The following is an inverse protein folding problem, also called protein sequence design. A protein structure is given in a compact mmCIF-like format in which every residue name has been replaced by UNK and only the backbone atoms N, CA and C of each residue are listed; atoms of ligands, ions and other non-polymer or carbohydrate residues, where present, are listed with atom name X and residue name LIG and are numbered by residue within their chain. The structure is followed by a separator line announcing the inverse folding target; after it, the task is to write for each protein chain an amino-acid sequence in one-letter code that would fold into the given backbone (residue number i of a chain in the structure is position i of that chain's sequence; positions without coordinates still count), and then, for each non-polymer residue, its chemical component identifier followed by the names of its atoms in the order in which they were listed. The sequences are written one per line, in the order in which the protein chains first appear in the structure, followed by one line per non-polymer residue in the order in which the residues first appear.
data_IF_656789417490
#
_entry.id   IF_656789417490
#
_cell.length_a   1.000
_cell.length_b   1.000
_cell.length_c   1.000
_cell.angle_alpha   90.00
_cell.angle_beta   90.00
_cell.angle_gamma   90.00
#
_symmetry.space_group_name_H-M   'P 1'
#
loop_
_entity.id
_entity.type
_entity.pdbx_description
1 polymer ?
#
# COMPACT_ATOMS: atom_id res chain seq x y z
N UNK A 1 -18.72 -20.28 4.93
CA UNK A 1 -17.16 -20.39 5.73
C UNK A 1 -16.58 -18.66 5.67
N UNK A 2 -15.30 -18.51 6.35
CA UNK A 2 -14.63 -17.85 5.77
C UNK A 2 -13.58 -17.64 5.42
N UNK A 3 -12.74 -16.37 5.26
CA UNK A 3 -11.01 -17.06 4.61
C UNK A 3 -9.90 -16.37 5.38
N UNK A 4 -8.93 -17.21 5.65
CA UNK A 4 -7.99 -16.75 6.07
C UNK A 4 -7.21 -16.29 4.86
N UNK A 5 -6.39 -15.19 5.23
CA UNK A 5 -5.52 -14.69 4.27
C UNK A 5 -4.21 -14.49 4.76
N UNK A 6 -2.96 -14.46 3.67
CA UNK A 6 -1.79 -14.50 4.45
C UNK A 6 -1.11 -13.44 3.82
N UNK A 7 -0.37 -12.58 4.19
CA UNK A 7 0.32 -11.71 3.81
C UNK A 7 1.69 -11.41 4.49
N UNK A 8 2.99 -10.54 3.74
CA UNK A 8 3.50 -10.82 3.92
C UNK A 8 5.11 -9.02 4.11
N UNK A 9 4.75 -8.52 5.47
CA UNK A 9 5.83 -7.43 5.21
C UNK A 9 7.36 -8.03 5.34
N UNK A 10 8.48 -7.02 4.44
CA UNK A 10 9.27 -7.54 4.28
C UNK A 10 10.11 -6.49 4.52
N UNK A 11 11.30 -6.30 5.36
CA UNK A 11 11.55 -4.94 5.63
C UNK A 11 13.26 -4.64 4.25
N UNK A 12 14.01 -3.64 4.70
CA UNK A 12 15.31 -3.04 3.40
C UNK A 12 16.61 -4.73 3.83
N UNK A 13 16.47 -5.03 4.50
CA UNK A 13 17.34 -6.00 5.70
C UNK A 13 17.04 -7.73 5.23
N UNK A 14 15.78 -7.46 4.54
CA UNK A 14 14.89 -8.73 3.93
C UNK A 14 14.89 -9.63 5.41
N UNK A 15 14.54 -9.01 6.52
CA UNK A 15 13.55 -9.46 7.76
C UNK A 15 12.22 -9.58 7.16
N UNK A 16 11.11 -10.59 7.40
CA UNK A 16 9.77 -11.12 7.14
C UNK A 16 9.10 -11.33 8.53
N UNK A 17 7.99 -10.13 8.82
CA UNK A 17 6.83 -10.37 9.17
C UNK A 17 5.40 -11.35 8.68
N UNK A 18 5.20 -12.24 8.88
CA UNK A 18 3.79 -13.37 8.10
C UNK A 18 2.57 -12.38 9.01
N UNK A 19 1.99 -11.52 8.71
CA UNK A 19 0.26 -11.41 8.67
C UNK A 19 -0.36 -12.10 8.26
N UNK A 20 -1.58 -12.00 9.25
CA UNK A 20 -2.85 -12.97 8.95
C UNK A 20 -4.29 -12.23 9.05
N UNK A 21 -5.25 -12.38 8.19
CA UNK A 21 -6.60 -11.68 8.93
C UNK A 21 -7.40 -12.91 8.20
N UNK A 22 -8.85 -13.03 9.13
CA UNK A 22 -9.68 -13.62 9.07
C UNK A 22 -10.87 -13.24 8.23
N UNK A 23 -11.23 -12.58 7.40
CA UNK A 23 -12.25 -11.88 6.75
C UNK A 23 -13.95 -12.92 6.55
N UNK A 24 -14.90 -12.15 6.52
CA UNK A 24 -15.84 -12.30 6.81
C UNK A 24 -16.41 -12.97 5.03
N UNK A 25 -16.87 -14.64 4.94
CA UNK A 25 -17.39 -15.18 3.68
C UNK A 25 -16.41 -15.95 2.89
N UNK A 26 -16.20 -15.99 1.95
CA UNK A 26 -15.57 -17.12 0.91
C UNK A 26 -14.78 -16.33 -0.43
N UNK A 27 -13.68 -16.43 -0.30
CA UNK A 27 -13.19 -15.57 -1.63
C UNK A 27 -13.13 -16.78 -2.76
N UNK A 28 -13.67 -16.06 -3.51
CA UNK A 28 -13.82 -17.36 -5.31
C UNK A 28 -12.42 -17.21 -5.72
N UNK A 29 -12.41 -18.13 -7.01
CA UNK A 29 -10.62 -18.22 -7.72
C UNK A 29 -10.68 -17.06 -8.66
N UNK A 30 -12.08 -16.52 -8.97
CA UNK A 30 -11.98 -15.31 -9.70
C UNK A 30 -11.66 -14.24 -8.51
N UNK A 31 -12.22 -13.68 -7.67
CA UNK A 31 -11.98 -13.11 -6.03
C UNK A 31 -10.43 -12.78 -6.13
N UNK A 32 -9.75 -13.90 -6.06
CA UNK A 32 -8.26 -13.54 -5.84
C UNK A 32 -7.35 -13.43 -6.98
N UNK A 33 -8.20 -14.11 -8.60
CA UNK A 33 -7.15 -13.14 -9.62
C UNK A 33 -7.16 -11.91 -10.09
N UNK A 34 -9.03 -11.40 -9.04
CA UNK A 34 -8.88 -9.70 -9.63
C UNK A 34 -7.53 -8.79 -8.49
N UNK A 35 -8.12 -9.58 -6.80
CA UNK A 35 -7.09 -9.12 -5.96
C UNK A 35 -5.87 -9.13 -6.92
N UNK A 36 -4.96 -10.09 -6.79
CA UNK A 36 -3.61 -10.38 -7.85
C UNK A 36 -3.79 -9.34 -8.78
N UNK A 37 -4.48 -9.45 -9.26
CA UNK A 37 -4.47 -8.20 -10.94
C UNK A 37 -4.24 -6.55 -10.51
N UNK A 38 -4.50 -6.42 -8.75
CA UNK A 38 -4.59 -5.02 -8.76
C UNK A 38 -3.07 -4.53 -7.64
N UNK A 39 -2.00 -5.65 -7.77
CA UNK A 39 -0.82 -5.41 -7.08
C UNK A 39 -0.02 -4.49 -7.65
N UNK A 40 0.65 -3.56 -7.20
CA UNK A 40 1.54 -2.43 -7.51
C UNK A 40 2.98 -3.53 -8.04
N UNK A 41 3.42 -3.82 -9.20
CA UNK A 41 4.33 -4.52 -9.73
C UNK A 41 4.22 -6.43 -8.99
N UNK A 42 3.06 -6.46 -9.52
CA UNK A 42 2.15 -7.84 -9.42
C UNK A 42 2.73 -8.29 -8.19
N UNK A 43 3.39 -7.74 -7.55
CA UNK A 43 2.92 -8.29 -5.65
C UNK A 43 3.42 -7.49 -4.84
N UNK A 44 3.08 -6.03 -4.87
CA UNK A 44 2.78 -5.09 -3.33
C UNK A 44 1.64 -4.44 -3.13
N UNK A 45 1.58 -4.12 -2.36
CA UNK A 45 -0.18 -3.54 -1.85
C UNK A 45 0.06 -2.72 -0.62
N UNK A 46 -0.51 -2.20 -0.54
CA UNK A 46 -0.35 -1.47 1.58
C UNK A 46 -1.93 -2.09 2.11
N UNK A 47 -1.64 -2.93 3.07
CA UNK A 47 -2.73 -3.33 3.59
C UNK A 47 -3.96 -2.24 4.77
N UNK A 48 -3.39 -1.49 5.11
CA UNK A 48 -4.48 -0.19 5.29
C UNK A 48 -5.65 0.24 4.72
N UNK A 49 -5.00 0.58 3.30
CA UNK A 49 -5.89 0.73 2.12
C UNK A 49 -6.65 -0.06 1.62
N UNK A 50 -6.60 -1.19 2.23
CA UNK A 50 -7.15 -2.58 1.89
C UNK A 50 -7.81 -3.00 3.06
N UNK A 51 -8.07 -2.34 4.12
CA UNK A 51 -8.75 -3.02 5.39
C UNK A 51 -8.04 -4.03 6.30
N UNK A 52 -6.79 -4.11 6.18
CA UNK A 52 -5.82 -5.67 6.60
C UNK A 52 -5.32 -4.51 7.26
N UNK A 53 -4.88 -5.17 8.63
CA UNK A 53 -4.09 -4.87 9.97
C UNK A 53 -2.49 -4.59 9.11
N UNK A 54 -1.73 -3.99 9.75
CA UNK A 54 -0.16 -3.80 9.84
C UNK A 54 0.54 -4.23 10.59
N UNK A 55 1.36 -5.51 10.82
CA UNK A 55 2.13 -5.85 11.83
C UNK A 55 3.70 -5.76 10.70
N UNK A 56 4.48 -4.96 11.69
CA UNK A 56 6.31 -4.82 11.15
C UNK A 56 6.82 -5.11 12.50
N UNK A 57 7.82 -5.26 12.21
CA UNK A 57 9.20 -4.99 13.38
C UNK A 57 9.65 -3.99 13.91
N UNK A 58 9.67 -3.46 15.22
CA UNK A 58 10.52 -2.65 15.75
C UNK A 58 9.57 -1.08 15.55
N UNK A 59 10.23 -0.38 15.40
CA UNK A 59 9.90 1.17 15.61
C UNK A 59 10.18 1.52 13.93
N UNK A 60 9.10 2.29 13.07
CA UNK A 60 9.55 2.99 12.03
C UNK A 60 10.86 3.40 11.57
N UNK A 61 11.66 3.39 10.94
CA UNK A 61 12.52 4.41 10.77
C UNK A 61 12.82 4.37 9.33
N UNK A 62 14.11 4.85 8.87
CA UNK A 62 13.75 5.99 7.22
C UNK A 62 14.01 4.95 6.66
N UNK A 63 14.77 3.77 6.48
CA UNK A 63 14.84 2.47 5.70
C UNK A 63 13.47 1.68 5.44
N UNK A 64 12.55 1.97 6.08
CA UNK A 64 11.23 1.52 6.23
C UNK A 64 10.29 1.48 5.36
N UNK A 65 9.42 1.16 4.29
CA UNK A 65 8.66 1.13 3.59
C UNK A 65 7.15 0.76 3.47
N UNK A 66 6.04 1.13 3.32
CA UNK A 66 4.77 1.12 3.64
C UNK A 66 4.20 -0.29 2.65
N UNK A 67 4.73 -0.95 1.65
CA UNK A 67 4.52 -1.88 1.09
C UNK A 67 4.81 -2.94 1.85
N UNK A 68 3.98 -4.03 1.52
CA UNK A 68 3.55 -5.64 1.78
C UNK A 68 3.35 -6.49 0.46
N UNK A 69 3.72 -7.35 0.58
CA UNK A 69 3.49 -8.53 -0.69
C UNK A 69 2.61 -9.41 -0.55
N UNK A 70 1.83 -10.05 -0.95
CA UNK A 70 0.81 -11.11 -1.71
C UNK A 70 1.21 -12.01 -2.63
N UNK A 71 1.34 -13.54 -2.19
CA UNK A 71 1.65 -14.36 -3.59
C UNK A 71 0.53 -15.07 -3.91
N UNK A 72 0.47 -15.70 -4.98
CA UNK A 72 -0.60 -16.39 -5.24
C UNK A 72 -0.64 -17.58 -4.19
N UNK A 73 -2.18 -17.89 -3.96
CA UNK A 73 -2.23 -18.82 -2.63
C UNK A 73 -2.58 -18.16 -1.17
N UNK A 74 -2.63 -16.37 -1.31
CA UNK A 74 -2.97 -16.38 0.11
C UNK A 74 -3.99 -16.36 0.83
N UNK A 75 -5.02 -17.24 0.09
CA UNK A 75 -6.25 -17.69 0.75
C UNK A 75 -6.78 -18.65 0.91
N UNK A 76 -7.29 -18.83 2.02
CA UNK A 76 -7.60 -20.20 2.42
C UNK A 76 -9.18 -20.35 3.20
N UNK A 77 -9.36 -21.28 3.24
CA UNK A 77 -11.39 -21.28 3.75
C UNK A 77 -10.65 -21.44 4.94
N UNK A 78 -11.97 -20.97 6.10
CA UNK A 78 -11.72 -21.20 7.26
C UNK A 78 -12.99 -21.42 8.52
N UNK A 79 -13.25 -21.65 9.62
CA UNK A 79 -13.86 -21.92 10.41
C UNK A 79 -14.08 -20.58 11.14
N UNK A 80 -12.72 -19.85 11.62
CA UNK A 80 -12.17 -19.41 12.52
C UNK A 80 -13.06 -17.85 12.79
N UNK A 81 -13.47 -17.48 13.71
CA UNK A 81 -14.24 -16.35 13.45
C UNK A 81 -13.49 -14.85 13.36
N UNK A 82 -14.50 -14.36 11.99
CA UNK A 82 -13.97 -13.21 10.99
C UNK A 82 -13.53 -11.51 11.95
N UNK A 83 -12.97 -10.96 11.13
CA UNK A 83 -12.94 -9.65 12.11
C UNK A 83 -14.67 -8.85 11.42
N UNK A 84 -14.80 -7.41 11.18
CA UNK A 84 -15.31 -6.68 10.17
C UNK A 84 -15.41 -6.86 9.14
N UNK A 85 -14.19 -6.87 8.26
CA UNK A 85 -13.94 -6.87 6.65
C UNK A 85 -14.63 -8.44 6.37
N UNK A 86 -15.57 -7.81 5.28
CA UNK A 86 -15.62 -8.85 4.35
C UNK A 86 -15.12 -9.27 2.68
N UNK A 87 -14.95 -10.41 2.19
CA UNK A 87 -14.72 -10.60 0.62
C UNK A 87 -14.95 -9.79 0.06
N UNK A 88 -16.40 -9.10 -0.27
CA UNK A 88 -16.64 -8.17 -1.38
C UNK A 88 -15.84 -7.07 -1.11
N UNK A 89 -15.88 -6.48 0.32
CA UNK A 89 -15.32 -4.94 0.30
C UNK A 89 -13.75 -4.98 0.19
N UNK A 90 -13.13 -6.25 0.57
CA UNK A 90 -11.74 -6.62 0.10
C UNK A 90 -11.12 -6.46 -1.33
N UNK A 91 -11.91 -7.36 -1.81
CA UNK A 91 -12.16 -6.97 -3.76
C UNK A 91 -12.08 -5.42 -4.00
N UNK A 92 -13.50 -4.89 -3.61
CA UNK A 92 -13.50 -3.55 -3.96
C UNK A 92 -12.92 -2.69 -3.48
N UNK A 93 -12.15 -2.84 -2.53
CA UNK A 93 -11.18 -1.66 -1.63
C UNK A 93 -9.65 -1.83 -3.04
N UNK A 94 -9.25 -3.40 -3.45
CA UNK A 94 -7.89 -3.69 -4.02
C UNK A 94 -8.30 -3.07 -5.63
N UNK A 95 -10.08 -3.33 -5.89
CA UNK A 95 -9.90 -2.90 -7.26
C UNK A 95 -9.84 -1.19 -7.41
N UNK A 96 -10.45 -0.26 -6.22
CA UNK A 96 -10.00 1.12 -5.81
C UNK A 96 -8.88 1.80 -5.65
N UNK A 97 -7.97 1.13 -5.27
CA UNK A 97 -6.58 1.28 -4.75
C UNK A 97 -5.35 0.88 -6.26
N UNK A 98 -6.10 -0.09 -7.18
CA UNK A 98 -5.47 -0.60 -7.99
C UNK A 98 -4.43 0.95 -9.22
N UNK A 99 -3.51 1.32 -8.97
CA UNK A 99 -2.71 2.19 -9.60
C UNK A 99 -3.02 3.68 -8.95
N UNK A 100 -3.45 3.60 -7.57
CA UNK A 100 -3.68 4.43 -6.69
C UNK A 100 -3.41 4.44 -5.33
N UNK A 101 -2.26 3.59 -5.56
CA UNK A 101 -1.71 2.84 -3.82
C UNK A 101 -1.11 4.86 -3.64
N UNK A 102 -1.46 5.16 -2.40
CA UNK A 102 -0.86 5.70 -1.72
C UNK A 102 0.57 5.71 -0.54
N UNK A 103 1.91 5.26 -1.11
CA UNK A 103 2.94 5.11 -0.50
C UNK A 103 3.40 6.43 0.19
N UNK A 104 2.73 7.42 0.28
CA UNK A 104 3.45 8.83 1.14
C UNK A 104 4.36 9.46 -0.02
N UNK A 105 4.44 9.07 -1.17
CA UNK A 105 5.40 9.97 -1.94
C UNK A 105 4.99 10.75 -2.89
N UNK A 106 5.42 11.92 -3.22
CA UNK A 106 4.89 13.16 -3.82
C UNK A 106 4.15 12.73 -4.82
N UNK A 107 3.18 13.25 -5.23
CA UNK A 107 2.86 12.89 -6.69
C UNK A 107 3.36 13.61 -7.86
N UNK A 108 4.44 12.85 -8.55
CA UNK A 108 5.05 12.97 -9.70
C UNK A 108 4.09 13.74 -10.21
N UNK A 109 5.09 14.90 -10.56
CA UNK A 109 4.30 16.46 -11.52
C UNK A 109 4.20 15.71 -12.81
N UNK A 110 2.89 15.40 -12.81
CA UNK A 110 2.61 14.82 -14.26
C UNK A 110 3.24 15.57 -15.77
N UNK A 111 3.38 15.05 -16.88
CA UNK A 111 3.79 15.24 -17.89
C UNK A 111 3.86 16.40 -18.43
N UNK A 112 2.43 17.27 -18.29
CA UNK A 112 2.27 19.02 -18.57
C UNK A 112 2.51 19.83 -17.48
N UNK A 113 3.20 19.66 -16.69
CA UNK A 113 4.06 21.05 -16.10
C UNK A 113 4.59 21.32 -16.59
N UNK A 114 5.05 22.56 -17.19
CA UNK A 114 5.94 23.21 -17.12
C UNK A 114 7.09 23.37 -16.11
N UNK A 115 8.48 22.69 -16.36
CA UNK A 115 9.70 23.09 -15.57
C UNK A 115 9.87 24.55 -15.71
N UNK A 116 9.52 25.80 -15.16
CA UNK A 116 10.17 26.77 -15.33
C UNK A 116 9.68 27.92 -14.16
N UNK A 117 9.86 27.83 -12.73
CA UNK A 117 9.77 29.04 -12.32
C UNK A 117 10.69 28.99 -11.34
N UNK A 118 12.06 28.95 -11.34
CA UNK A 118 13.22 29.56 -10.11
C UNK A 118 12.85 31.19 -10.07
N UNK A 119 12.58 31.00 -9.28
CA UNK A 119 12.27 32.53 -8.51
C UNK A 119 13.46 32.71 -7.80
N UNK A 120 14.68 33.32 -8.67
CA UNK A 120 15.69 34.15 -8.24
C UNK A 120 15.60 35.02 -7.38
N UNK A 121 15.49 34.79 -5.84
CA UNK A 121 15.79 35.89 -4.80
C UNK A 121 16.78 36.60 -5.13
N UNK A 122 16.85 37.50 -5.73
CA UNK A 122 18.30 38.62 -5.96
C UNK A 122 18.52 39.27 -4.71
N UNK A 123 19.49 39.63 -3.56
CA UNK A 123 19.82 40.01 -2.90
C UNK A 123 20.21 41.30 -3.57
N UNK A 124 19.70 42.34 -3.00
CA UNK A 124 20.45 43.63 -3.87
C UNK A 124 20.09 44.81 -2.42
N UNK A 125 20.72 44.80 -1.78
CA UNK A 125 20.52 46.30 -1.20
C UNK A 125 21.68 47.09 -0.77
N UNK A 126 21.25 48.45 -1.90
CA UNK A 126 22.48 49.04 -1.88
C UNK A 126 22.99 49.62 -0.74
N UNK A 127 23.94 50.14 0.00
CA UNK A 127 24.17 51.39 0.45
C UNK A 127 24.13 52.28 -0.30
N UNK A 128 24.32 53.71 0.60
CA UNK A 128 24.18 55.05 -0.42
C UNK A 128 23.66 55.90 0.37
N UNK A 129 23.93 57.03 1.14
CA UNK A 129 23.34 57.93 2.05
C UNK A 129 22.87 59.10 0.51
N UNK A 130 22.47 60.28 1.50
CA UNK A 130 22.33 61.82 1.27
C UNK A 130 21.72 62.51 2.51
#
# INVERSE_FOLDING_TARGET
MNTRINYLYRDASNYKVHNTAVIRGELSEEDQKTILSCLEDGEYFIPSQVGLDEERFGSWTEDDHCWFELEPGFAEPTNAAPGNLTCEQLVANFLAAKGNWDDGSEPEPGPGAPSGAVVHHSTTAFFGTL
#
